data_IF_281536460113
#
_entry.id   IF_281536460113
#
_cell.length_a   1.000
_cell.length_b   1.000
_cell.length_c   1.000
_cell.angle_alpha   90.00
_cell.angle_beta   90.00
_cell.angle_gamma   90.00
#
_symmetry.space_group_name_H-M   'P 1'
#
loop_
_entity.id
_entity.type
_entity.pdbx_description
1 polymer ?
#
# COMPACT_ATOMS: atom_id res chain seq x y z
N UNK A 1 -6.13 6.78 6.05
CA UNK A 1 -6.05 6.23 4.61
C UNK A 1 -6.20 7.14 4.01
N UNK A 2 -5.69 7.41 2.91
CA UNK A 2 -6.18 8.20 1.43
C UNK A 2 -6.44 7.47 0.39
N UNK A 3 -8.00 7.47 0.09
CA UNK A 3 -8.20 6.96 -1.10
C UNK A 3 -7.90 7.64 -2.46
N UNK A 4 -6.90 7.06 -3.34
CA UNK A 4 -6.55 7.42 -4.99
C UNK A 4 -7.54 7.26 -5.70
N UNK A 5 -7.97 8.23 -6.49
CA UNK A 5 -8.98 7.53 -7.75
C UNK A 5 -7.77 7.83 -8.84
N UNK A 6 -8.22 7.32 -9.95
CA UNK A 6 -7.71 7.42 -11.24
C UNK A 6 -6.59 6.76 -11.62
N UNK A 7 -5.90 6.32 -10.80
CA UNK A 7 -4.90 5.12 -10.39
C UNK A 7 -4.86 3.83 -11.23
N UNK A 8 -3.81 3.87 -11.66
CA UNK A 8 -4.44 1.82 -12.77
C UNK A 8 -4.49 1.23 -11.65
N UNK A 9 -3.63 0.85 -10.74
CA UNK A 9 -3.77 -0.63 -9.24
C UNK A 9 -3.85 0.00 -8.31
N UNK A 10 -2.59 1.54 -8.43
CA UNK A 10 -2.98 1.82 -6.63
C UNK A 10 -4.20 2.43 -6.27
N UNK A 11 -4.70 2.00 -5.62
CA UNK A 11 -5.66 2.22 -4.66
C UNK A 11 -5.99 3.13 -3.60
N UNK A 12 -5.04 3.01 -2.99
CA UNK A 12 -5.34 3.82 -1.70
C UNK A 12 -3.46 4.01 -0.97
N UNK A 13 -3.24 4.69 -0.28
CA UNK A 13 -1.95 5.32 0.26
C UNK A 13 -2.23 5.21 1.87
N UNK A 14 -1.37 4.80 3.09
CA UNK A 14 -1.85 4.91 4.29
C UNK A 14 -0.53 4.90 5.20
N UNK A 15 -0.73 5.37 6.50
CA UNK A 15 0.16 5.10 7.38
C UNK A 15 -0.41 4.15 8.09
N UNK A 16 1.56 3.04 8.88
CA UNK A 16 1.24 2.07 9.72
C UNK A 16 2.24 2.65 11.63
N UNK A 17 1.28 2.79 11.97
CA UNK A 17 1.63 2.85 13.22
C UNK A 17 2.21 1.35 13.98
N UNK A 18 3.70 1.24 13.97
CA UNK A 18 4.31 0.71 15.10
C UNK A 18 4.55 0.86 16.35
N UNK A 19 4.54 0.99 17.46
CA UNK A 19 5.28 1.85 18.72
C UNK A 19 6.57 1.30 18.60
N UNK A 20 7.50 1.84 18.65
CA UNK A 20 8.04 3.46 18.47
C UNK A 20 7.91 4.18 17.25
N UNK A 21 7.39 3.36 16.19
CA UNK A 21 7.61 4.02 14.79
C UNK A 21 6.42 3.83 14.40
N UNK A 22 5.89 5.32 13.31
CA UNK A 22 5.23 5.24 11.97
C UNK A 22 5.45 5.09 11.03
N UNK A 23 5.32 4.02 10.23
CA UNK A 23 5.62 4.13 8.66
C UNK A 23 4.24 4.55 7.75
N UNK A 24 5.18 5.72 7.47
CA UNK A 24 4.21 6.61 5.97
C UNK A 24 4.41 6.23 4.84
N UNK A 25 2.96 5.86 4.06
CA UNK A 25 3.49 6.16 3.07
C UNK A 25 3.67 4.58 2.13
N UNK A 26 2.59 3.51 3.21
CA UNK A 26 2.22 2.33 2.80
C UNK A 26 1.30 2.36 1.05
N UNK A 27 1.09 1.80 0.75
CA UNK A 27 0.24 1.67 -0.81
C UNK A 27 -0.53 0.57 -0.25
N UNK A 28 -1.97 0.49 -1.12
CA UNK A 28 -2.48 -0.64 -1.50
C UNK A 28 -2.51 -1.00 -2.86
N UNK A 29 -2.70 -2.09 -3.53
CA UNK A 29 -2.80 -2.28 -5.02
C UNK A 29 -3.73 -2.92 -5.19
N UNK A 30 -4.67 -2.74 -6.19
CA UNK A 30 -5.93 -4.02 -6.64
C UNK A 30 -5.57 -4.22 -8.19
N UNK A 31 -5.70 -5.52 -8.10
CA UNK A 31 -5.48 -6.38 -9.64
C UNK A 31 -6.61 -6.23 -10.56
N UNK A 32 -7.29 -6.32 -12.14
CA UNK A 32 -8.00 -6.54 -12.35
C UNK A 32 -9.58 -7.53 -11.62
N UNK A 33 -8.54 -8.62 -11.23
CA UNK A 33 -9.55 -9.73 -10.99
C UNK A 33 -9.59 -9.43 -9.27
N UNK A 34 -9.60 -7.99 -8.90
CA UNK A 34 -10.17 -7.68 -7.62
C UNK A 34 -9.11 -8.05 -6.51
N UNK A 35 -7.65 -8.58 -6.21
CA UNK A 35 -6.96 -9.20 -5.73
C UNK A 35 -6.27 -8.24 -5.92
N UNK A 36 -6.07 -7.72 -4.30
CA UNK A 36 -5.50 -6.87 -3.62
C UNK A 36 -4.28 -7.46 -2.51
N UNK A 37 -3.19 -6.24 -2.47
CA UNK A 37 -1.74 -6.07 -1.87
C UNK A 37 -1.35 -5.18 -1.25
N UNK A 38 -1.04 -5.19 -0.42
CA UNK A 38 0.30 -4.28 0.16
C UNK A 38 1.35 -3.75 -0.27
N UNK A 39 2.26 -2.84 -0.29
CA UNK A 39 3.63 -2.52 -0.48
C UNK A 39 4.09 -1.45 0.38
N UNK A 40 5.38 -2.02 1.12
CA UNK A 40 5.97 -0.49 2.03
C UNK A 40 6.75 0.45 0.86
N UNK A 41 6.61 1.34 1.86
CA UNK A 41 7.15 3.05 0.79
C UNK A 41 8.53 2.53 -0.12
N UNK A 42 8.81 3.01 -1.14
CA UNK A 42 9.58 2.67 -2.54
C UNK A 42 10.01 3.76 -2.96
N UNK A 43 11.20 4.29 -3.52
CA UNK A 43 11.08 5.21 -4.73
C UNK A 43 11.58 4.68 -5.28
N UNK A 44 11.07 5.21 -7.17
CA UNK A 44 11.41 4.98 -7.94
C UNK A 44 13.34 5.31 -8.69
N UNK A 45 13.84 4.91 -9.00
CA UNK A 45 15.13 5.05 -9.86
C UNK A 45 15.12 4.57 -11.35
N UNK A 46 16.37 5.52 -11.97
CA UNK A 46 16.80 4.94 -13.19
C UNK A 46 17.73 4.07 -13.17
N UNK A 47 18.25 2.48 -13.33
CA UNK A 47 18.89 2.06 -13.74
C UNK A 47 19.77 2.39 -14.96
N UNK A 48 21.20 1.57 -14.83
CA UNK A 48 22.36 1.84 -15.77
C UNK A 48 21.63 1.07 -17.04
N UNK A 49 20.54 0.49 -17.37
CA UNK A 49 20.18 -0.07 -18.30
C UNK A 49 19.20 1.18 -18.66
N UNK A 50 18.90 1.99 -18.19
CA UNK A 50 17.96 3.39 -18.51
C UNK A 50 16.54 2.67 -18.43
N UNK A 51 16.43 2.13 -17.90
CA UNK A 51 14.89 0.79 -16.89
C UNK A 51 14.61 1.51 -15.67
N UNK A 52 13.08 1.93 -15.45
CA UNK A 52 12.79 1.81 -14.15
C UNK A 52 13.07 0.90 -13.22
N UNK A 53 13.99 0.87 -12.01
CA UNK A 53 13.69 0.14 -10.90
C UNK A 53 13.27 0.93 -9.60
N UNK A 54 12.69 0.33 -8.86
CA UNK A 54 12.26 0.62 -7.17
C UNK A 54 12.72 0.15 -6.19
N UNK A 55 13.49 0.69 -5.28
CA UNK A 55 14.24 0.57 -4.04
C UNK A 55 12.99 0.72 -2.68
N UNK A 56 12.42 -0.55 -1.94
CA UNK A 56 12.37 0.17 -1.02
C UNK A 56 13.16 0.42 0.28
N UNK A 57 12.45 1.43 1.27
CA UNK A 57 12.90 2.01 2.15
C UNK A 57 12.87 1.36 3.13
N UNK A 58 11.55 1.13 3.46
CA UNK A 58 11.26 0.15 4.35
C UNK A 58 10.83 -1.29 4.18
N UNK A 59 11.24 -2.81 5.00
CA UNK A 59 11.12 -3.94 4.19
C UNK A 59 10.32 -4.61 5.66
N UNK A 60 9.26 -5.21 5.77
CA UNK A 60 8.44 -5.68 6.94
C UNK A 60 9.00 -7.20 6.49
N UNK A 61 9.70 -7.41 7.32
CA UNK A 61 9.85 -9.01 7.13
C UNK A 61 9.73 -10.13 8.02
N UNK A 62 9.08 -9.98 8.91
CA UNK A 62 7.39 -10.88 9.36
C UNK A 62 6.37 -10.74 8.82
N UNK A 63 6.18 -12.25 8.35
CA UNK A 63 5.14 -12.79 7.68
C UNK A 63 3.57 -12.26 8.36
N UNK A 64 4.13 -12.64 9.55
CA UNK A 64 2.33 -12.32 10.32
C UNK A 64 1.75 -10.69 10.65
N UNK A 65 3.13 -10.43 10.64
CA UNK A 65 3.00 -8.30 11.37
C UNK A 65 2.24 -7.71 9.26
N UNK A 66 2.81 -8.89 8.62
CA UNK A 66 2.57 -8.07 7.05
C UNK A 66 0.97 -8.01 6.71
N UNK A 67 0.55 -9.99 7.11
CA UNK A 67 -0.84 -9.97 6.98
C UNK A 67 -1.66 -9.44 7.83
N UNK A 68 -1.31 -8.70 9.03
CA UNK A 68 -2.22 -7.88 10.02
C UNK A 68 -2.30 -6.64 9.43
N UNK A 69 -1.35 -6.26 9.01
CA UNK A 69 -1.46 -4.81 8.30
C UNK A 69 -1.92 -4.75 7.34
N UNK A 70 -2.05 -5.74 6.61
CA UNK A 70 -2.99 -6.09 5.06
C UNK A 70 -4.50 -6.23 5.39
N UNK A 71 -4.89 -7.00 6.64
CA UNK A 71 -5.74 -7.28 6.36
C UNK A 71 -6.60 -6.25 7.20
N UNK A 72 -6.13 -5.54 8.44
CA UNK A 72 -6.44 -3.76 9.20
C UNK A 72 -6.52 -2.89 7.82
N UNK A 73 -5.42 -2.65 6.90
CA UNK A 73 -5.55 -2.24 5.64
C UNK A 73 -6.76 -2.59 4.66
N UNK A 74 -7.03 -3.54 4.24
CA UNK A 74 -8.29 -4.25 3.38
C UNK A 74 -9.59 -3.50 4.16
N UNK A 75 -9.51 -3.79 5.40
CA UNK A 75 -11.00 -3.68 6.56
C UNK A 75 -11.32 -1.79 6.23
N UNK A 76 -10.05 -1.07 6.19
CA UNK A 76 -10.15 0.09 6.22
C UNK A 76 -10.70 1.06 4.82
N UNK A 77 -10.46 0.16 3.85
CA UNK A 77 -10.58 0.07 2.61
C UNK A 77 -11.88 -0.04 1.94
N UNK A 78 -12.29 -0.84 2.73
CA UNK A 78 -13.81 -1.40 2.28
C UNK A 78 -14.78 -0.60 3.22
N UNK A 79 -14.33 0.54 3.94
CA UNK A 79 -15.37 1.08 4.47
C UNK A 79 -15.47 2.53 3.91
N UNK A 80 -14.20 2.71 3.69
CA UNK A 80 -14.44 3.76 2.47
C UNK A 80 -14.81 3.90 1.22
N UNK A 81 -14.57 2.84 1.00
CA UNK A 81 -15.73 2.30 -0.42
C UNK A 81 -17.21 2.05 -0.03
N UNK A 82 -17.40 1.39 1.28
CA UNK A 82 -18.99 1.47 1.56
C UNK A 82 -19.68 2.62 1.91
N UNK A 83 -18.75 3.94 2.51
CA UNK A 83 -19.60 4.23 2.69
C UNK A 83 -20.21 6.16 1.81
N UNK A 84 -19.42 5.30 0.58
CA UNK A 84 -20.14 6.00 -0.53
C UNK A 84 -21.76 6.52 -0.56
N UNK A 85 -22.18 7.79 -0.43
CA UNK A 85 -24.19 7.47 -0.66
C UNK A 85 -23.97 7.08 -1.83
N UNK A 86 -25.35 6.48 -1.83
CA UNK A 86 -26.54 5.96 -2.96
C UNK A 86 -27.01 7.16 -3.77
#
# INVERSE_FOLDING_TARGET
>A
MRKIDNARSLVATFDVQFAPLTVRGMAIFRKADGQMWISEPSESFQGRDGKTAYKKHVIITDEHVRQTIEHEAKAVLAELEGDQPF
#
